data_IF_339080675148
#
_entry.id   IF_339080675148
#
_cell.length_a   1.000
_cell.length_b   1.000
_cell.length_c   1.000
_cell.angle_alpha   90.00
_cell.angle_beta   90.00
_cell.angle_gamma   90.00
#
_symmetry.space_group_name_H-M   'P 1'
#
loop_
_entity.id
_entity.type
_entity.pdbx_description
1 polymer ?
#
# COMPACT_ATOMS: atom_id res chain seq x y z
N UNK A 1 -7.96 -0.05 -14.47
CA UNK A 1 -6.07 -0.54 -14.16
C UNK A 1 -5.64 -0.34 -13.31
N UNK A 2 -4.34 -1.09 -13.04
CA UNK A 2 -3.70 -1.33 -12.31
C UNK A 2 -3.03 0.25 -11.14
N UNK A 3 -3.36 0.08 -9.72
CA UNK A 3 -3.76 1.35 -9.13
C UNK A 3 -2.66 2.37 -9.25
N UNK A 4 -1.32 1.60 -8.89
CA UNK A 4 0.11 2.77 -9.61
C UNK A 4 -0.21 3.35 -11.13
N UNK A 5 -0.67 3.00 -11.65
CA UNK A 5 -1.18 3.94 -13.08
C UNK A 5 -1.82 5.14 -13.33
N UNK A 6 -2.51 5.19 -11.58
CA UNK A 6 -2.99 6.46 -11.78
C UNK A 6 -2.55 7.33 -10.45
N UNK A 7 -0.91 6.85 -10.16
CA UNK A 7 -0.35 8.03 -9.34
C UNK A 7 -1.04 7.89 -7.75
N UNK A 8 -2.21 7.10 -7.48
CA UNK A 8 -2.72 7.44 -6.03
C UNK A 8 -2.58 6.33 -5.00
N UNK A 9 -1.32 5.57 -5.74
CA UNK A 9 -0.48 4.29 -4.80
C UNK A 9 0.91 4.45 -4.90
N UNK A 10 1.00 3.86 -3.65
CA UNK A 10 2.45 3.44 -2.64
C UNK A 10 2.94 2.63 -1.76
N UNK A 11 4.22 2.10 -2.16
CA UNK A 11 4.52 0.77 -1.98
C UNK A 11 5.79 1.46 -0.86
N UNK A 12 5.43 1.41 0.78
CA UNK A 12 6.39 1.44 1.85
C UNK A 12 6.78 0.27 2.72
N UNK A 13 7.37 0.33 3.46
CA UNK A 13 7.84 0.07 4.84
C UNK A 13 8.89 0.89 5.29
N UNK A 14 8.71 0.72 7.01
CA UNK A 14 9.32 1.61 8.17
C UNK A 14 10.71 1.63 8.15
N UNK A 15 11.35 2.38 8.59
CA UNK A 15 12.66 2.65 8.43
C UNK A 15 12.98 2.50 9.85
N UNK A 16 14.22 2.41 10.24
CA UNK A 16 15.08 3.25 11.63
C UNK A 16 16.51 3.35 11.03
N UNK A 17 16.82 4.85 11.24
CA UNK A 17 18.20 5.12 10.43
C UNK A 17 18.56 5.09 9.23
N UNK A 18 17.54 4.81 8.32
CA UNK A 18 17.68 4.11 7.01
C UNK A 18 17.63 2.65 6.67
N UNK A 19 17.49 2.10 7.72
CA UNK A 19 17.19 0.47 7.75
C UNK A 19 15.92 0.07 7.56
N UNK A 20 15.57 -0.31 6.20
CA UNK A 20 14.18 -0.94 6.16
C UNK A 20 13.87 -1.91 7.68
N UNK A 21 13.13 -1.87 8.11
CA UNK A 21 12.66 -2.94 9.14
C UNK A 21 11.52 -4.61 8.56
N UNK A 22 12.40 -5.09 8.94
CA UNK A 22 11.24 -6.93 8.46
C UNK A 22 9.66 -6.17 8.88
N UNK A 23 8.62 -6.93 8.31
CA UNK A 23 7.72 -6.77 8.41
C UNK A 23 6.53 -7.90 8.38
N UNK A 24 7.39 -9.57 8.49
CA UNK A 24 7.32 -10.48 8.27
C UNK A 24 7.38 -11.09 7.20
N UNK A 25 7.37 -10.78 5.72
CA UNK A 25 7.97 -11.07 4.58
C UNK A 25 8.72 -9.68 4.04
N UNK A 26 10.14 -10.62 2.45
CA UNK A 26 10.66 -9.68 1.94
C UNK A 26 9.15 -8.71 1.03
N UNK A 27 9.81 -7.35 0.94
CA UNK A 27 9.34 -6.73 -0.07
C UNK A 27 9.04 -7.43 -1.06
N UNK A 28 7.35 -7.36 -2.29
CA UNK A 28 6.72 -8.07 -3.14
C UNK A 28 6.97 -9.33 -2.86
N UNK A 29 6.51 -9.47 -1.75
CA UNK A 29 6.47 -11.22 -1.76
C UNK A 29 4.94 -11.69 -1.93
N UNK A 30 4.88 -12.20 -2.71
CA UNK A 30 3.29 -12.83 -3.34
C UNK A 30 2.80 -13.86 -2.77
N UNK A 31 3.24 -13.89 -1.61
CA UNK A 31 2.91 -15.23 -0.59
C UNK A 31 1.68 -14.91 0.28
N UNK A 32 0.90 -15.91 0.94
CA UNK A 32 -0.30 -15.73 1.71
C UNK A 32 0.23 -15.09 3.17
N UNK A 33 1.57 -15.53 3.41
CA UNK A 33 2.03 -14.48 4.33
C UNK A 33 2.21 -12.98 4.42
N UNK A 34 2.23 -12.41 3.08
CA UNK A 34 2.41 -10.84 2.79
C UNK A 34 1.22 -10.30 3.04
N UNK A 35 0.30 -11.32 3.12
CA UNK A 35 -1.49 -10.33 3.24
C UNK A 35 -1.30 -9.45 4.43
N UNK A 36 -2.17 -8.59 4.60
CA UNK A 36 -2.14 -7.56 5.60
C UNK A 36 -2.43 -8.16 7.11
N UNK A 37 -3.18 -9.72 7.01
CA UNK A 37 -3.33 -9.90 8.53
C UNK A 37 -2.97 -11.11 8.50
N UNK A 38 -1.91 -11.89 7.71
CA UNK A 38 -1.22 -13.01 7.93
C UNK A 38 -0.67 -12.97 9.34
N UNK A 39 -0.11 -12.32 9.87
CA UNK A 39 0.74 -12.17 11.37
C UNK A 39 -0.30 -12.34 12.46
N UNK A 40 -1.35 -12.39 12.54
CA UNK A 40 -2.69 -11.95 13.73
C UNK A 40 -2.57 -13.10 14.60
N UNK A 41 -2.41 -14.12 14.21
CA UNK A 41 -1.94 -15.46 14.84
C UNK A 41 -0.04 -15.46 16.07
N UNK A 42 0.80 -14.74 15.76
CA UNK A 42 1.70 -14.55 15.76
C UNK A 42 1.66 -13.33 17.01
N UNK A 43 2.52 -13.69 17.84
CA UNK A 43 2.92 -12.49 19.13
C UNK A 43 4.45 -11.69 18.93
N UNK A 44 4.67 -11.25 17.75
CA UNK A 44 5.88 -11.05 17.06
C UNK A 44 6.27 -9.59 17.16
N UNK A 45 7.60 -9.03 16.70
CA UNK A 45 7.97 -7.58 16.28
C UNK A 45 7.40 -7.17 15.08
N UNK A 46 7.34 -8.32 14.05
CA UNK A 46 6.66 -8.50 12.67
C UNK A 46 5.54 -7.72 12.51
N UNK A 47 4.58 -8.29 13.58
CA UNK A 47 3.04 -7.97 13.00
C UNK A 47 3.20 -6.92 13.85
N UNK A 48 3.66 -6.74 15.09
CA UNK A 48 3.27 -5.18 15.31
C UNK A 48 3.79 -4.23 14.65
N UNK A 49 5.21 -4.30 14.15
CA UNK A 49 5.62 -3.12 13.02
C UNK A 49 4.56 -2.88 11.66
N UNK A 50 4.00 -4.35 11.41
CA UNK A 50 3.13 -4.43 9.88
C UNK A 50 1.63 -3.86 10.69
N UNK A 51 1.08 -3.86 11.94
CA UNK A 51 -0.20 -3.45 12.53
C UNK A 51 -0.04 -1.44 12.42
N UNK A 52 1.60 -1.92 13.10
CA UNK A 52 1.38 -0.12 13.27
C UNK A 52 1.39 0.97 12.06
N UNK A 53 1.92 0.50 10.80
CA UNK A 53 2.49 0.72 9.44
C UNK A 53 0.71 0.73 9.11
N UNK A 54 0.08 0.10 8.89
CA UNK A 54 -1.09 -0.02 8.64
C UNK A 54 -1.92 1.38 9.30
N UNK A 55 -1.53 1.50 10.69
CA UNK A 55 -2.26 1.90 11.07
C UNK A 55 -2.25 3.92 11.08
N UNK A 56 -1.06 3.94 10.90
CA UNK A 56 -0.41 4.95 10.78
C UNK A 56 -0.72 5.24 9.57
N UNK A 57 -0.79 4.70 8.41
CA UNK A 57 -1.55 4.97 7.21
C UNK A 57 -2.77 5.27 6.74
N UNK A 58 -3.82 4.50 7.68
CA UNK A 58 -5.11 4.67 8.09
C UNK A 58 -5.47 5.82 8.27
N UNK A 59 -4.65 6.35 9.48
CA UNK A 59 -4.93 7.76 10.44
C UNK A 59 -4.54 8.79 8.80
N UNK A 60 -3.59 8.35 8.22
CA UNK A 60 -3.50 9.53 6.87
C UNK A 60 -4.49 9.47 5.78
N UNK A 61 -5.85 8.53 5.71
CA UNK A 61 -6.28 8.21 4.65
C UNK A 61 -6.39 7.62 4.00
N UNK A 62 -5.11 6.24 3.72
CA UNK A 62 -5.02 5.58 3.06
C UNK A 62 -5.84 4.17 3.07
N UNK A 63 -6.00 3.91 1.92
CA UNK A 63 -6.21 1.94 2.37
C UNK A 63 -4.98 1.25 2.34
N UNK A 64 -5.31 0.25 2.40
CA UNK A 64 -4.53 -1.14 2.72
C UNK A 64 -5.04 -2.28 1.72
N UNK A 65 -3.77 -2.33 0.40
CA UNK A 65 -4.34 -3.80 0.12
C UNK A 65 -4.40 -5.39 1.00
N UNK A 66 -5.30 -5.88 1.03
CA UNK A 66 -5.50 -6.92 1.69
C UNK A 66 -4.41 -8.12 1.31
N UNK A 67 -4.00 -8.42 0.34
CA UNK A 67 -2.45 -9.43 -0.32
C UNK A 67 -1.57 -8.55 -0.10
N UNK A 68 -1.58 -7.29 0.30
CA UNK A 68 0.26 -7.11 -0.21
C UNK A 68 0.67 -6.16 0.73
N UNK A 69 0.86 -6.21 2.31
CA UNK A 69 1.03 -5.50 3.25
C UNK A 69 1.85 -4.15 3.20
N UNK A 70 2.12 -3.98 2.17
CA UNK A 70 3.06 -2.47 2.10
C UNK A 70 2.42 -1.52 0.97
N UNK A 71 1.79 -2.36 -0.08
CA UNK A 71 0.79 -1.44 -0.87
C UNK A 71 -0.34 -0.59 -0.28
N UNK A 72 -0.24 0.57 -0.47
CA UNK A 72 -0.94 1.61 0.30
C UNK A 72 -2.08 2.87 -0.78
N UNK A 73 -3.36 2.80 -0.98
CA UNK A 73 -3.60 3.41 -1.75
C UNK A 73 -4.62 5.13 -1.18
N UNK A 74 -4.83 5.70 -2.04
CA UNK A 74 -5.25 7.10 -1.62
C UNK A 74 -5.96 8.08 -3.12
N UNK A 75 -7.10 8.38 -2.86
CA UNK A 75 -7.68 8.47 -4.63
C UNK A 75 -7.88 8.15 -5.40
N UNK A 76 -7.40 6.77 -5.32
CA UNK A 76 -7.73 5.41 -6.74
C UNK A 76 -9.63 4.89 -6.12
N UNK A 77 -9.64 4.72 -7.61
CA UNK A 77 -11.16 4.33 -7.55
C UNK A 77 -11.23 3.13 -6.44
N UNK A 78 -10.13 2.15 -5.52
CA UNK A 78 -10.41 1.54 -4.93
C UNK A 78 -10.58 1.83 -3.74
N UNK A 79 -9.74 3.30 -3.69
CA UNK A 79 -10.01 3.50 -2.53
C UNK A 79 -11.30 4.66 -2.17
N UNK A 80 -12.01 4.79 -3.38
CA UNK A 80 -13.00 5.40 -3.60
C UNK A 80 -14.49 4.89 -3.37
N UNK A 81 -14.32 3.49 -3.76
CA UNK A 81 -14.99 2.32 -3.53
C UNK A 81 -15.48 1.63 -2.27
N UNK A 82 -14.01 1.58 -1.27
CA UNK A 82 -13.90 1.46 -0.15
C UNK A 82 -14.29 2.60 0.92
N UNK A 83 -14.24 3.82 0.82
CA UNK A 83 -14.13 4.73 1.55
C UNK A 83 -15.38 5.92 1.29
N UNK A 84 -16.11 5.43 0.17
CA UNK A 84 -17.64 6.13 -0.15
C UNK A 84 -17.31 7.64 -0.63
N UNK A 85 -16.06 7.64 -1.24
CA UNK A 85 -15.97 8.91 -2.19
C UNK A 85 -15.90 8.61 -3.70
N UNK A 86 -15.31 9.98 -4.38
CA UNK A 86 -15.03 9.46 -5.65
C UNK A 86 -13.62 9.58 -5.86
N UNK A 87 -13.61 9.00 -7.15
CA UNK A 87 -12.21 8.39 -7.29
C UNK A 87 -11.26 10.45 -7.57
N UNK A 88 -10.07 10.35 -6.93
CA UNK A 88 -9.13 11.47 -7.31
C UNK A 88 -8.05 11.86 -8.23
N UNK A 89 -8.27 10.13 -8.16
CA UNK A 89 -6.71 9.81 -9.69
C UNK A 89 -7.94 8.97 -10.32
N UNK A 90 -7.32 9.12 -11.96
CA UNK A 90 -7.77 8.78 -13.24
C UNK A 90 -6.25 7.71 -13.49
N UNK A 91 -6.62 6.76 -14.45
CA UNK A 91 -5.48 5.98 -15.35
C UNK A 91 -4.56 7.27 -15.83
N UNK A 92 -3.27 7.52 -15.47
CA UNK A 92 -2.42 8.88 -16.61
C UNK A 92 -2.19 8.13 -17.75
N UNK A 93 -1.66 8.67 -19.11
CA UNK A 93 -1.54 8.28 -20.31
C UNK A 93 0.11 9.07 -20.61
N UNK A 94 1.08 8.62 -20.83
CA UNK A 94 1.98 9.49 -21.10
C UNK A 94 2.35 10.70 -22.27
N UNK A 95 2.60 11.68 -22.16
CA UNK A 95 2.22 12.83 -22.40
C UNK A 95 2.18 11.86 -24.50
N UNK A 96 0.89 13.11 -24.54
CA UNK A 96 1.24 12.77 -26.49
C UNK A 96 2.55 13.46 -27.06
N UNK A 97 3.29 12.36 -27.84
CA UNK A 97 4.51 12.82 -28.22
C UNK A 97 4.20 14.25 -29.41
N UNK A 98 4.78 15.04 -29.12
CA UNK A 98 4.71 16.25 -30.41
C UNK A 98 5.13 15.90 -31.47
N UNK A 99 5.32 15.08 -32.18
CA UNK A 99 6.01 14.96 -33.64
C UNK A 99 6.41 16.34 -34.06
N UNK A 100 7.74 16.37 -34.37
CA UNK A 100 8.64 18.07 -34.97
C UNK A 100 8.19 17.69 -36.22
#
# INVERSE_FOLDING_TARGET
PPPHLTGGSVDLTLSWHGIPLSLGTPFDAFWDSAHTAALEDHDDVDRNARRWLVALMRSAGFIVLHCEWWHFEFGTRRWAAITGHDAVYGATMPPQQITI
#
